data_IF_744598016823
#
_entry.id   IF_744598016823
#
_cell.length_a   1.000
_cell.length_b   1.000
_cell.length_c   1.000
_cell.angle_alpha   90.00
_cell.angle_beta   90.00
_cell.angle_gamma   90.00
#
_symmetry.space_group_name_H-M   'P 1'
#
loop_
_entity.id
_entity.type
_entity.pdbx_description
1 polymer ?
#
# COMPACT_ATOMS: atom_id res chain seq x y z
N UNK A 1 -21.99 -11.54 6.68
CA UNK A 1 -21.35 -11.75 7.45
C UNK A 1 -19.79 -11.58 7.51
N UNK A 2 -19.66 -10.63 8.32
CA UNK A 2 -17.73 -10.10 8.56
C UNK A 2 -17.33 -11.43 8.59
N UNK A 3 -16.04 -11.80 8.10
CA UNK A 3 -14.73 -12.56 8.70
C UNK A 3 -13.93 -12.01 9.42
N UNK A 4 -13.93 -12.80 10.83
CA UNK A 4 -13.04 -12.22 11.49
C UNK A 4 -11.55 -12.16 10.99
N UNK A 5 -10.84 -11.29 11.35
CA UNK A 5 -9.50 -11.17 10.84
C UNK A 5 -8.38 -12.19 10.96
N UNK A 6 -8.18 -12.53 9.79
CA UNK A 6 -6.96 -13.91 9.90
C UNK A 6 -5.73 -13.22 9.11
N UNK A 7 -5.08 -14.06 10.05
CA UNK A 7 -3.02 -13.78 10.05
C UNK A 7 -3.18 -14.91 8.46
N UNK A 8 -2.39 -14.26 7.90
CA UNK A 8 -1.90 -14.89 6.60
C UNK A 8 -0.24 -15.60 7.11
N UNK A 9 0.57 -14.35 7.86
CA UNK A 9 1.56 -14.67 8.45
C UNK A 9 2.25 -13.90 9.59
N UNK A 10 3.00 -13.78 9.79
CA UNK A 10 3.56 -12.39 11.14
C UNK A 10 3.15 -11.04 10.55
N UNK A 11 3.25 -10.87 9.33
CA UNK A 11 2.82 -9.64 8.46
C UNK A 11 2.36 -8.97 7.76
N UNK A 12 1.25 -9.83 7.62
CA UNK A 12 0.27 -10.00 6.52
C UNK A 12 -1.28 -10.49 7.00
N UNK A 13 -2.36 -9.59 6.87
CA UNK A 13 -3.47 -10.11 7.88
C UNK A 13 -4.79 -10.06 6.82
N UNK A 14 -5.72 -10.90 6.72
CA UNK A 14 -7.00 -10.09 6.00
C UNK A 14 -7.71 -10.55 6.66
N UNK A 15 -9.29 -9.47 6.23
CA UNK A 15 -10.38 -9.53 6.84
C UNK A 15 -11.16 -9.35 5.34
N UNK A 16 -12.26 -9.74 5.32
CA UNK A 16 -13.55 -9.58 4.89
C UNK A 16 -14.90 -8.80 5.20
N UNK A 17 -14.76 -7.43 4.30
CA UNK A 17 -16.25 -6.36 5.35
C UNK A 17 -17.35 -6.46 3.90
N UNK A 18 -18.66 -6.89 4.34
CA UNK A 18 -19.39 -6.72 3.51
C UNK A 18 -20.08 -5.35 2.95
N UNK A 19 -20.20 -5.72 2.25
CA UNK A 19 -21.01 -4.81 1.48
C UNK A 19 -22.47 -4.01 1.22
N UNK A 20 -22.93 -3.64 0.41
CA UNK A 20 -24.60 -3.46 0.29
C UNK A 20 -24.65 -4.12 -0.82
N UNK A 21 -25.53 -5.01 -0.91
CA UNK A 21 -25.78 -6.26 -1.64
C UNK A 21 -25.24 -7.15 -1.60
N UNK A 22 -25.17 -8.59 -2.71
CA UNK A 22 -24.22 -9.58 -2.29
C UNK A 22 -22.65 -9.17 -2.87
N UNK A 23 -21.95 -8.20 -2.34
CA UNK A 23 -20.61 -7.59 -2.91
C UNK A 23 -19.91 -8.05 -1.03
N UNK A 24 -18.51 -8.06 -1.39
CA UNK A 24 -18.01 -7.82 -0.37
C UNK A 24 -16.61 -6.98 -0.62
N UNK A 25 -15.46 -5.98 -0.12
CA UNK A 25 -14.32 -6.15 0.33
C UNK A 25 -13.77 -6.93 0.49
N UNK A 26 -12.39 -7.50 0.09
CA UNK A 26 -11.14 -7.83 0.90
C UNK A 26 -10.37 -6.82 1.50
N UNK A 27 -9.85 -6.66 2.93
CA UNK A 27 -9.11 -5.55 3.03
C UNK A 27 -8.10 -6.66 3.50
N UNK A 28 -6.70 -6.25 2.88
CA UNK A 28 -5.53 -6.74 3.43
C UNK A 28 -4.84 -6.16 3.91
N UNK A 29 -4.26 -5.81 5.05
CA UNK A 29 -3.49 -5.30 6.30
C UNK A 29 -1.92 -5.83 6.11
N UNK A 30 -0.71 -4.78 6.26
CA UNK A 30 0.35 -5.02 5.51
C UNK A 30 1.47 -4.52 6.62
N UNK A 31 2.43 -5.18 7.34
CA UNK A 31 3.80 -4.60 8.37
C UNK A 31 4.92 -5.15 7.96
N UNK A 32 5.82 -4.01 6.47
CA UNK A 32 6.71 -4.16 5.98
C UNK A 32 7.72 -4.24 7.39
N UNK A 33 9.11 -5.45 6.81
CA UNK A 33 9.94 -5.25 7.51
C UNK A 33 10.83 -3.86 7.81
N UNK A 34 11.82 -3.96 8.47
CA UNK A 34 12.45 -3.05 8.67
C UNK A 34 13.57 -2.38 7.68
N UNK A 35 14.43 -1.53 7.80
CA UNK A 35 14.99 -1.01 6.98
C UNK A 35 16.85 -1.89 6.91
N UNK A 36 16.43 -2.47 8.13
CA UNK A 36 18.40 -3.15 8.31
C UNK A 36 18.11 -4.46 8.25
N UNK A 37 16.56 -4.82 7.67
CA UNK A 37 16.39 -6.90 7.44
C UNK A 37 16.84 -6.48 6.05
N UNK A 38 17.18 -8.07 5.32
CA UNK A 38 17.84 -8.52 4.49
C UNK A 38 16.99 -8.27 3.25
N UNK A 39 17.59 -7.83 1.71
CA UNK A 39 16.73 -8.17 0.54
C UNK A 39 15.86 -9.00 0.61
N UNK A 40 16.56 -10.26 0.85
CA UNK A 40 15.42 -11.68 0.95
C UNK A 40 14.41 -11.53 1.80
N UNK A 41 14.61 -11.08 3.22
CA UNK A 41 13.04 -10.94 4.21
C UNK A 41 12.56 -9.95 3.41
N UNK A 42 13.01 -8.94 3.06
CA UNK A 42 12.05 -7.51 2.58
C UNK A 42 11.27 -8.15 1.15
N UNK A 43 12.16 -9.35 0.00
CA UNK A 43 11.08 -9.29 -1.26
C UNK A 43 10.25 -10.53 -0.41
N UNK A 44 10.46 -11.42 0.27
CA UNK A 44 9.82 -12.36 1.24
C UNK A 44 8.15 -11.48 1.49
N UNK A 45 8.27 -10.46 1.98
CA UNK A 45 6.92 -9.90 2.15
C UNK A 45 6.13 -9.55 1.52
N UNK A 46 6.87 -8.67 -0.06
CA UNK A 46 6.16 -8.72 -1.32
C UNK A 46 5.56 -9.87 -2.04
N UNK A 47 6.39 -10.69 -1.75
CA UNK A 47 5.83 -11.77 -2.68
C UNK A 47 4.64 -12.37 -1.78
N UNK A 48 4.99 -12.46 -0.52
CA UNK A 48 3.64 -13.13 0.13
C UNK A 48 2.15 -12.23 0.10
N UNK A 49 1.99 -10.70 -0.12
CA UNK A 49 0.85 -10.07 -0.50
C UNK A 49 0.86 -10.07 -2.20
N UNK A 50 1.91 -10.42 -2.63
CA UNK A 50 1.52 -10.56 -4.23
C UNK A 50 0.01 -11.84 -4.43
N UNK A 51 0.97 -12.79 -3.32
CA UNK A 51 0.36 -13.81 -3.50
C UNK A 51 -1.70 -13.70 -3.05
N UNK A 52 -1.31 -13.35 -1.77
CA UNK A 52 -2.69 -12.94 -1.35
C UNK A 52 -3.06 -11.94 -2.36
N UNK A 53 -3.09 -10.92 -2.83
CA UNK A 53 -3.31 -10.24 -3.78
C UNK A 53 -4.24 -10.89 -5.19
N UNK A 54 -3.58 -12.01 -5.51
CA UNK A 54 -3.95 -13.08 -6.62
C UNK A 54 -5.13 -13.67 -6.01
N UNK A 55 -5.46 -14.28 -5.07
CA UNK A 55 -6.15 -15.18 -3.98
C UNK A 55 -7.67 -14.14 -4.05
N UNK A 56 -7.63 -12.63 -4.28
CA UNK A 56 -8.64 -12.30 -4.33
C UNK A 56 -9.79 -12.15 -5.61
N UNK A 57 -10.78 -12.42 -5.43
CA UNK A 57 -11.86 -12.44 -6.54
C UNK A 57 -11.68 -10.88 -7.40
N UNK A 58 -12.02 -10.94 -8.98
CA UNK A 58 -11.46 -10.04 -9.57
C UNK A 58 -12.80 -9.35 -9.40
N UNK A 59 -14.21 -9.86 -9.09
CA UNK A 59 -15.34 -8.96 -8.82
C UNK A 59 -15.45 -8.50 -7.09
N UNK A 60 -14.16 -8.53 -6.62
CA UNK A 60 -14.00 -8.16 -5.15
C UNK A 60 -13.98 -6.62 -5.31
N UNK A 61 -13.98 -5.74 -4.25
CA UNK A 61 -12.82 -4.44 -3.95
C UNK A 61 -11.97 -4.67 -2.92
N UNK A 62 -10.86 -4.61 -3.41
CA UNK A 62 -9.77 -4.55 -2.66
C UNK A 62 -8.78 -3.49 -2.13
N UNK A 63 -9.13 -3.31 -0.67
CA UNK A 63 -8.14 -2.46 0.12
C UNK A 63 -7.16 -2.96 0.42
N UNK A 64 -6.18 -2.30 0.23
CA UNK A 64 -4.51 -2.92 0.52
C UNK A 64 -4.42 -1.62 1.53
N UNK A 65 -3.78 -1.41 2.94
CA UNK A 65 -3.69 -0.88 3.97
C UNK A 65 -2.60 -1.61 4.94
N UNK A 66 -1.70 -0.38 5.48
CA UNK A 66 -0.98 -0.84 6.85
C UNK A 66 0.96 0.19 6.43
N UNK A 67 1.23 -0.25 7.11
CA UNK A 67 2.68 0.02 7.55
C UNK A 67 4.04 -0.39 6.72
N UNK A 68 4.45 0.13 5.33
CA UNK A 68 5.19 -0.17 4.22
C UNK A 68 6.27 -0.06 4.57
N UNK A 69 6.65 1.32 5.93
CA UNK A 69 8.10 1.95 5.98
C UNK A 69 8.58 1.76 4.24
N UNK A 70 7.65 2.80 3.36
CA UNK A 70 8.00 2.42 1.92
C UNK A 70 8.11 4.38 2.02
N UNK A 71 9.17 4.86 1.40
CA UNK A 71 8.86 6.37 0.21
C UNK A 71 8.68 6.14 -0.72
N UNK A 72 8.03 6.71 -1.17
CA UNK A 72 7.30 7.06 -2.92
C UNK A 72 7.75 8.38 -3.23
N UNK A 73 8.81 8.36 -4.27
CA UNK A 73 8.87 9.05 -5.03
C UNK A 73 8.49 9.68 -5.88
N UNK A 74 8.28 11.46 -6.65
CA UNK A 74 7.39 12.08 -7.21
C UNK A 74 7.70 11.25 -9.05
N UNK A 75 8.16 10.60 -9.34
CA UNK A 75 9.03 10.18 -10.85
C UNK A 75 7.86 9.68 -11.26
N UNK A 76 6.17 10.51 -11.82
CA UNK A 76 5.35 10.57 -12.19
C UNK A 76 4.79 10.41 -13.75
N UNK A 77 6.39 10.26 -14.43
CA UNK A 77 6.18 9.61 -15.41
C UNK A 77 6.60 8.00 -15.72
N UNK A 78 7.37 7.31 -14.82
CA UNK A 78 8.11 6.48 -14.40
C UNK A 78 6.52 5.52 -13.89
N UNK A 79 5.11 6.48 -13.25
CA UNK A 79 4.47 5.23 -12.81
C UNK A 79 3.34 6.04 -12.96
N UNK A 80 2.38 6.23 -13.81
CA UNK A 80 1.70 6.68 -14.90
C UNK A 80 0.28 5.85 -13.80
N UNK A 81 -0.68 6.43 -13.16
CA UNK A 81 -2.04 5.94 -13.00
C UNK A 81 -2.12 4.71 -11.75
N UNK A 82 -0.50 5.32 -10.92
CA UNK A 82 -0.35 4.50 -9.66
C UNK A 82 -0.04 5.19 -8.83
N UNK A 83 0.80 6.65 -9.18
CA UNK A 83 0.85 7.89 -8.11
C UNK A 83 0.40 8.73 -9.26
N UNK A 84 -0.47 9.58 -8.28
CA UNK A 84 -0.56 11.24 -8.62
C UNK A 84 0.44 12.18 -8.60
N UNK A 85 0.41 13.25 -8.97
CA UNK A 85 1.38 14.19 -9.09
C UNK A 85 1.80 14.86 -7.55
N UNK A 86 2.54 14.91 -6.90
CA UNK A 86 3.69 15.77 -6.07
C UNK A 86 4.75 14.90 -5.11
N UNK A 87 5.52 16.30 -4.87
CA UNK A 87 6.71 16.71 -4.57
C UNK A 87 7.57 15.46 -3.24
N UNK A 88 7.55 14.02 -3.23
CA UNK A 88 8.61 13.43 -2.25
C UNK A 88 9.97 13.42 -2.85
N UNK A 89 11.11 13.42 -2.26
CA UNK A 89 12.22 12.75 -2.72
C UNK A 89 12.58 11.45 -2.85
N UNK A 90 13.56 10.72 -3.85
CA UNK A 90 13.43 9.76 -4.13
C UNK A 90 13.29 8.37 -3.61
N UNK A 91 12.24 7.54 -4.45
CA UNK A 91 11.65 6.15 -3.30
C UNK A 91 13.26 5.62 -2.98
N UNK A 92 12.78 4.86 -1.46
CA UNK A 92 13.82 3.90 -1.00
C UNK A 92 13.59 2.38 -1.54
N UNK A 93 14.07 1.78 -0.77
CA UNK A 93 13.64 0.26 -1.89
C UNK A 93 12.49 -0.51 -1.10
N UNK A 94 11.74 -0.26 0.33
CA UNK A 94 10.09 -0.42 0.01
C UNK A 94 9.69 0.11 -0.64
N UNK A 95 9.62 1.40 -1.31
CA UNK A 95 9.04 2.15 -2.42
C UNK A 95 8.94 1.62 -3.64
N UNK A 96 9.88 1.03 -3.91
CA UNK A 96 10.11 0.72 -5.54
C UNK A 96 9.40 -0.90 -5.35
N UNK A 97 9.58 -1.40 -4.06
CA UNK A 97 8.96 -2.50 -4.04
C UNK A 97 7.41 -2.48 -4.32
N UNK A 98 7.09 -1.64 -3.50
CA UNK A 98 5.51 -1.10 -3.54
C UNK A 98 4.96 -0.45 -4.96
N UNK A 99 5.91 0.39 -5.49
CA UNK A 99 5.52 0.69 -6.77
C UNK A 99 5.30 -0.44 -7.35
N UNK A 100 6.31 -1.30 -7.78
CA UNK A 100 6.27 -2.56 -8.74
C UNK A 100 5.22 -3.87 -8.36
N UNK A 101 4.90 -3.52 -7.15
CA UNK A 101 3.60 -4.51 -6.56
C UNK A 101 1.86 -4.09 -7.36
N UNK A 102 2.35 -2.35 -6.84
CA UNK A 102 1.06 -1.53 -7.45
C UNK A 102 1.01 -1.64 -9.02
N UNK A 103 1.81 -1.40 -9.85
CA UNK A 103 1.37 -1.75 -10.83
C UNK A 103 1.55 -2.99 -12.01
N UNK A 104 2.35 -3.96 -11.48
CA UNK A 104 1.47 -5.45 -11.25
C UNK A 104 0.27 -5.54 -11.04
N UNK A 105 -0.13 -4.94 -10.42
CA UNK A 105 -1.61 -5.38 -9.89
C UNK A 105 -2.62 -4.48 -10.21
N UNK A 106 -2.33 -2.99 -11.12
CA UNK A 106 -3.36 -1.82 -11.32
C UNK A 106 -3.54 -1.24 -9.84
N UNK A 107 -2.94 -1.07 -9.02
CA UNK A 107 -3.05 -0.23 -7.87
C UNK A 107 -2.72 0.56 -7.98
N UNK A 108 -3.66 1.69 -6.98
CA UNK A 108 -3.35 3.62 -6.83
C UNK A 108 -2.99 3.44 -5.30
N UNK A 109 -2.08 4.34 -5.05
CA UNK A 109 -1.82 4.63 -4.04
C UNK A 109 -2.35 5.63 -3.59
N UNK A 110 -3.79 5.64 -2.90
CA UNK A 110 -4.83 6.97 -2.52
C UNK A 110 -4.08 8.42 -1.63
N UNK A 111 -2.91 7.30 -1.09
CA UNK A 111 -2.73 9.06 -0.29
C UNK A 111 -1.51 10.09 -0.94
N UNK A 112 -1.37 9.44 -2.28
CA UNK A 112 -0.87 10.45 -3.37
C UNK A 112 -1.77 11.32 -4.31
N UNK A 113 -3.13 11.13 -4.15
CA UNK A 113 -4.44 11.49 -4.83
C UNK A 113 -4.65 12.92 -3.88
N UNK A 114 -4.39 12.95 -2.53
CA UNK A 114 -4.57 14.19 -1.84
C UNK A 114 -3.33 15.04 -2.01
N UNK A 115 -3.74 16.49 -1.90
CA UNK A 115 -3.19 17.15 -2.22
C UNK A 115 -3.16 18.38 -0.37
N UNK A 116 -2.24 17.44 -0.20
CA UNK A 116 -1.93 17.67 1.44
C UNK A 116 -0.80 18.82 1.58
N UNK A 117 -0.68 19.63 2.17
CA UNK A 117 0.85 20.46 2.41
C UNK A 117 1.94 19.30 3.10
N UNK A 118 3.02 19.92 2.69
CA UNK A 118 4.06 18.15 2.73
C UNK A 118 4.34 18.61 4.45
N UNK A 119 4.00 19.63 5.58
CA UNK A 119 3.69 19.41 7.05
C UNK A 119 2.42 18.86 7.32
N UNK A 120 1.59 18.65 6.58
CA UNK A 120 0.45 17.28 7.45
C UNK A 120 0.73 16.12 6.68
N UNK A 121 1.23 15.90 5.37
CA UNK A 121 1.74 14.56 4.76
C UNK A 121 2.27 13.16 5.51
N UNK A 122 2.56 13.96 6.89
CA UNK A 122 3.79 12.93 7.42
C UNK A 122 3.49 12.52 8.82
N UNK A 123 2.93 11.10 9.38
CA UNK A 123 3.08 10.86 10.23
C UNK A 123 3.78 10.50 11.21
N UNK A 124 5.11 10.23 11.05
CA UNK A 124 5.71 9.62 12.05
C UNK A 124 7.65 10.59 11.96
N UNK A 125 7.74 10.48 13.06
CA UNK A 125 9.49 11.15 13.00
C UNK A 125 10.08 10.27 13.74
N UNK A 126 11.67 10.35 12.86
CA UNK A 126 12.48 9.36 14.16
C UNK A 126 12.74 10.51 15.19
N UNK A 127 12.96 9.74 16.38
CA UNK A 127 13.84 10.94 17.55
C UNK A 127 15.09 11.28 17.01
N UNK A 128 16.39 10.91 16.18
CA UNK A 128 17.19 10.96 15.43
C UNK A 128 17.45 11.93 14.15
N UNK A 129 16.51 11.84 13.22
CA UNK A 129 16.57 12.30 11.98
C UNK A 129 16.10 13.07 12.00
N UNK A 130 14.75 14.29 12.63
CA UNK A 130 14.15 15.29 12.76
C UNK A 130 13.47 15.55 11.25
N UNK A 131 13.60 13.95 10.56
CA UNK A 131 12.82 14.46 9.38
C UNK A 131 11.22 13.50 9.17
N UNK A 132 10.42 14.12 8.84
CA UNK A 132 9.11 13.36 8.29
C UNK A 132 8.64 12.61 7.49
N UNK A 133 8.35 11.25 7.80
CA UNK A 133 8.04 10.63 6.52
C UNK A 133 6.42 9.42 6.66
N UNK A 134 5.70 9.61 5.32
CA UNK A 134 4.63 8.76 5.01
C UNK A 134 5.22 7.57 4.87
N UNK A 135 4.52 6.54 5.85
CA UNK A 135 4.58 4.80 5.94
C UNK A 135 3.63 4.16 6.15
N UNK A 136 2.48 4.98 6.23
CA UNK A 136 1.19 4.31 6.17
C UNK A 136 0.51 4.33 4.70
N UNK A 137 0.53 3.61 4.39
CA UNK A 137 -0.49 3.94 2.77
C UNK A 137 -1.74 2.79 2.89
N UNK A 138 -2.94 3.84 2.02
CA UNK A 138 -3.71 3.07 1.55
C UNK A 138 -3.98 2.91 0.38
N UNK A 139 -4.17 1.85 0.01
CA UNK A 139 -3.75 1.28 -1.49
C UNK A 139 -5.12 0.68 -2.18
N UNK A 140 -5.57 0.94 -3.14
CA UNK A 140 -7.21 0.31 -3.85
C UNK A 140 -6.98 0.07 -5.31
N UNK A 141 -7.69 -0.51 -6.07
CA UNK A 141 -8.17 -1.33 -6.74
C UNK A 141 -8.20 -0.03 -7.93
N UNK A 142 -7.29 0.26 -8.94
CA UNK A 142 -6.81 1.77 -9.88
C UNK A 142 -8.61 2.01 -10.54
N UNK A 143 -9.49 0.91 -11.07
CA UNK A 143 -10.53 0.91 -11.28
C UNK A 143 -11.40 1.43 -10.46
N UNK A 144 -11.72 1.33 -9.46
CA UNK A 144 -12.50 1.84 -8.19
C UNK A 144 -12.61 2.98 -8.06
N UNK A 145 -11.28 3.77 -8.00
CA UNK A 145 -10.57 5.24 -7.88
C UNK A 145 -11.67 5.99 -9.22
N UNK A 146 -11.29 5.18 -10.48
CA UNK A 146 -12.14 6.13 -11.58
C UNK A 146 -13.51 5.80 -11.47
N UNK A 147 -14.25 5.36 -10.65
CA UNK A 147 -15.79 5.55 -10.46
C UNK A 147 -16.46 6.17 -9.14
N UNK A 148 -15.76 6.92 -8.59
CA UNK A 148 -15.74 8.22 -7.36
C UNK A 148 -16.11 9.19 -7.94
#
# INVERSE_FOLDING_TARGET
MTCLPKGVNGQVMVFKFPLLGKKCAIIISGYASTMTDSDKVKNQFYDDLHSVILAVPKSGHLILFGYFNARIGSDCQAWDGIIERHRIKSSNRHGLLLLKLCAKHKLLVTNTVFHLLNQKKTLYTYPCSKHWHLTDYVIIIGTDAMSM
#
